data_IF_634328719983
#
_entry.id   IF_634328719983
#
_cell.length_a   1.000
_cell.length_b   1.000
_cell.length_c   1.000
_cell.angle_alpha   90.00
_cell.angle_beta   90.00
_cell.angle_gamma   90.00
#
_symmetry.space_group_name_H-M   'P 1'
#
loop_
_entity.id
_entity.type
_entity.pdbx_description
1 polymer ?
#
# COMPACT_ATOMS: atom_id res chain seq x y z
N UNK A 1 26.56 48.79 13.38
CA UNK A 1 25.81 48.25 14.43
C UNK A 1 24.54 47.61 13.55
N UNK A 2 24.78 46.83 12.61
CA UNK A 2 23.73 46.51 11.41
C UNK A 2 24.04 44.93 11.03
N UNK A 3 24.86 44.12 11.55
CA UNK A 3 24.82 42.83 11.27
C UNK A 3 24.26 41.95 12.28
N UNK A 4 23.58 42.17 13.47
CA UNK A 4 22.90 41.33 14.65
C UNK A 4 21.90 40.94 13.94
N UNK A 5 20.55 41.67 12.99
CA UNK A 5 19.82 41.24 12.61
C UNK A 5 19.68 40.11 11.36
N UNK A 6 20.78 40.13 10.79
CA UNK A 6 20.83 39.46 9.36
C UNK A 6 21.15 37.59 9.90
N UNK A 7 21.97 38.02 10.50
CA UNK A 7 22.24 36.34 11.53
C UNK A 7 21.05 35.89 11.81
N UNK A 8 20.28 36.57 12.79
CA UNK A 8 18.70 35.87 13.46
C UNK A 8 17.90 35.52 12.23
N UNK A 9 17.64 36.27 11.52
CA UNK A 9 16.83 35.86 10.45
C UNK A 9 17.37 34.71 9.93
N UNK A 10 18.38 34.24 9.03
CA UNK A 10 19.02 33.26 8.61
C UNK A 10 19.24 32.13 9.57
N UNK A 11 18.85 32.32 10.98
CA UNK A 11 19.03 31.09 11.68
C UNK A 11 17.46 30.51 11.82
N UNK A 12 16.51 31.73 11.86
CA UNK A 12 15.14 31.17 11.62
C UNK A 12 14.34 30.55 10.63
N UNK A 13 15.28 31.26 9.36
CA UNK A 13 14.78 30.66 8.24
C UNK A 13 15.79 29.44 7.95
N UNK A 14 16.09 28.61 8.42
CA UNK A 14 16.70 27.74 8.74
C UNK A 14 16.27 26.66 9.53
N UNK A 15 15.66 27.11 10.59
CA UNK A 15 14.91 26.54 11.79
C UNK A 15 13.75 25.98 10.97
N UNK A 16 13.66 26.79 10.16
CA UNK A 16 12.10 26.97 9.51
C UNK A 16 12.49 25.40 8.15
N UNK A 17 13.33 25.65 7.52
CA UNK A 17 14.33 24.72 6.73
C UNK A 17 14.23 23.37 7.57
N UNK A 18 14.51 23.27 8.59
CA UNK A 18 14.55 21.85 9.57
C UNK A 18 13.10 21.56 9.64
N UNK A 19 11.67 21.65 9.43
CA UNK A 19 10.82 20.56 9.41
C UNK A 19 10.74 19.96 8.52
N UNK A 20 11.05 18.97 8.61
CA UNK A 20 10.59 17.54 8.36
C UNK A 20 10.14 17.38 6.93
N UNK A 21 10.96 16.56 6.24
CA UNK A 21 10.54 15.48 5.55
C UNK A 21 9.72 14.31 6.25
N UNK A 22 8.41 14.19 6.54
CA UNK A 22 7.61 13.46 7.84
C UNK A 22 7.45 12.50 6.29
N UNK A 23 7.10 11.09 7.13
CA UNK A 23 6.54 10.38 6.10
C UNK A 23 5.18 10.98 5.50
N UNK A 24 4.58 11.01 4.79
CA UNK A 24 3.37 11.93 3.55
C UNK A 24 2.35 11.00 3.13
N UNK A 25 1.01 11.35 3.54
CA UNK A 25 0.11 10.29 2.87
C UNK A 25 0.19 10.99 1.62
N UNK A 26 0.30 9.68 0.72
CA UNK A 26 -0.10 10.13 -1.47
C UNK A 26 -1.08 9.18 -1.11
N UNK A 27 -1.93 8.56 -0.98
CA UNK A 27 -2.99 7.85 -0.96
C UNK A 27 -4.11 7.84 0.89
N UNK A 28 -5.52 8.57 0.29
CA UNK A 28 -6.13 8.27 1.47
C UNK A 28 -7.19 8.09 0.80
N UNK A 29 -8.01 6.61 1.43
CA UNK A 29 -9.62 6.44 0.87
C UNK A 29 -10.28 5.71 1.81
N UNK A 30 -11.24 6.74 2.52
CA UNK A 30 -12.66 6.01 3.21
C UNK A 30 -14.01 5.58 3.07
N UNK A 31 -13.98 5.46 1.58
CA UNK A 31 -15.33 5.01 0.79
C UNK A 31 -16.42 5.68 1.32
N UNK A 32 -16.59 6.74 1.97
CA UNK A 32 -17.77 7.48 2.21
C UNK A 32 -18.73 8.64 1.74
N UNK A 33 -17.47 8.67 0.16
CA UNK A 33 -17.88 9.92 -0.66
C UNK A 33 -19.11 9.83 -1.51
N UNK A 34 -19.59 9.16 -1.58
CA UNK A 34 -20.09 8.66 -2.64
C UNK A 34 -20.67 7.66 -3.97
N UNK A 35 -19.11 7.67 -4.55
CA UNK A 35 -18.88 6.65 -5.32
C UNK A 35 -17.37 6.81 -5.39
N UNK A 36 -16.90 5.32 -5.59
CA UNK A 36 -15.25 5.13 -5.95
C UNK A 36 -14.16 6.14 -6.23
N UNK A 37 -15.01 6.19 -7.71
CA UNK A 37 -14.16 8.11 -8.16
C UNK A 37 -13.89 9.02 -7.61
N UNK A 38 -14.87 9.03 -6.59
CA UNK A 38 -14.94 10.63 -5.37
C UNK A 38 -14.05 10.01 -4.34
N UNK A 39 -13.13 10.79 -4.28
CA UNK A 39 -11.70 10.53 -2.81
C UNK A 39 -11.64 11.70 -2.53
N UNK A 40 -12.75 12.50 -1.49
CA UNK A 40 -12.43 14.38 -0.57
C UNK A 40 -10.65 14.10 -0.10
N UNK A 41 -10.51 13.17 -0.22
CA UNK A 41 -8.85 12.72 0.49
C UNK A 41 -7.79 12.70 -0.35
N UNK A 42 -6.37 12.33 0.15
CA UNK A 42 -5.53 12.32 -0.70
C UNK A 42 -5.42 11.52 -1.65
N UNK A 43 -4.58 11.33 -2.81
CA UNK A 43 -4.05 10.54 -3.80
C UNK A 43 -5.39 10.27 -5.16
N UNK A 44 -6.43 10.79 -4.92
CA UNK A 44 -7.42 10.59 -6.42
C UNK A 44 -8.26 9.44 -5.72
N UNK A 45 -9.61 9.09 -6.10
CA UNK A 45 -10.54 8.21 -6.24
C UNK A 45 -9.65 7.07 -6.77
N UNK A 46 -10.15 6.02 -6.49
CA UNK A 46 -10.27 4.48 -6.84
C UNK A 46 -11.35 4.00 -8.27
N UNK A 47 -10.50 2.73 -9.42
CA UNK A 47 -11.05 2.53 -10.06
C UNK A 47 -11.64 1.12 -10.15
N UNK A 48 -12.85 0.77 -10.46
CA UNK A 48 -13.04 -1.02 -10.63
C UNK A 48 -12.98 -1.33 -12.12
N UNK A 49 -12.34 -2.42 -11.89
CA UNK A 49 -12.07 -2.85 -13.46
C UNK A 49 -12.51 -4.30 -12.70
N UNK A 50 -13.92 -4.39 -13.63
CA UNK A 50 -14.36 -5.76 -13.92
C UNK A 50 -13.71 -6.92 -14.50
N UNK A 51 -13.57 -7.79 -13.96
CA UNK A 51 -12.60 -8.75 -15.31
C UNK A 51 -13.55 -10.14 -15.45
N UNK A 52 -14.11 -11.05 -14.80
CA UNK A 52 -15.14 -11.36 -14.71
C UNK A 52 -16.35 -11.32 -14.09
N UNK A 53 -17.09 -10.60 -14.41
CA UNK A 53 -18.57 -10.58 -14.24
C UNK A 53 -18.60 -9.97 -12.22
N UNK A 54 -17.58 -9.67 -11.98
CA UNK A 54 -17.16 -8.96 -10.66
C UNK A 54 -17.22 -7.44 -10.66
N UNK A 55 -17.81 -6.80 -9.53
CA UNK A 55 -18.07 -5.18 -9.18
C UNK A 55 -17.21 -5.09 -7.67
N UNK A 56 -16.02 -3.80 -8.23
CA UNK A 56 -16.35 -3.20 -6.70
C UNK A 56 -17.24 -2.01 -7.10
N UNK A 57 -18.25 -1.59 -6.04
CA UNK A 57 -18.77 -0.67 -5.90
C UNK A 57 -18.98 0.24 -4.42
N UNK A 58 -18.89 1.43 -4.16
CA UNK A 58 -19.12 2.08 -2.88
C UNK A 58 -20.66 1.77 -2.26
N UNK A 59 -20.22 1.17 -0.79
CA UNK A 59 -22.09 0.70 -0.53
C UNK A 59 -21.60 0.92 0.86
N UNK A 60 -22.81 1.79 1.45
CA UNK A 60 -22.67 1.51 3.32
C UNK A 60 -21.51 2.49 3.54
N UNK A 61 -21.10 3.07 2.92
CA UNK A 61 -19.49 4.12 3.41
C UNK A 61 -18.27 2.96 3.21
N UNK A 62 -18.31 2.05 2.68
CA UNK A 62 -17.44 0.80 2.06
C UNK A 62 -17.08 0.72 0.75
N UNK A 63 -15.69 0.14 0.18
CA UNK A 63 -15.60 -0.28 -0.89
C UNK A 63 -15.79 -1.43 -0.93
N UNK A 64 -16.57 -2.10 -1.42
CA UNK A 64 -17.90 -3.41 -1.89
C UNK A 64 -17.61 -4.13 -2.60
N UNK A 65 -17.29 -5.11 -2.65
CA UNK A 65 -16.70 -6.18 -3.97
C UNK A 65 -18.03 -7.16 -4.12
N UNK A 66 -18.56 -7.19 -5.06
CA UNK A 66 -19.85 -7.92 -5.60
C UNK A 66 -20.17 -8.58 -6.61
N UNK A 67 -20.56 -10.04 -6.34
CA UNK A 67 -20.38 -11.02 -7.73
C UNK A 67 -21.73 -11.16 -8.40
N UNK A 68 -21.76 -11.18 -9.95
CA UNK A 68 -23.26 -11.13 -10.49
C UNK A 68 -24.09 -12.11 -9.93
N UNK A 69 -23.56 -13.31 -9.83
CA UNK A 69 -23.41 -14.83 -9.36
C UNK A 69 -22.82 -15.41 -8.41
N UNK A 70 -23.38 -17.15 -8.19
CA UNK A 70 -22.48 -17.91 -6.68
C UNK A 70 -21.36 -18.82 -8.07
N UNK A 71 -20.57 -17.67 -8.52
CA UNK A 71 -19.37 -18.81 -9.58
C UNK A 71 -17.90 -17.96 -8.71
N UNK A 72 -16.76 -19.09 -9.05
CA UNK A 72 -15.82 -18.94 -8.16
C UNK A 72 -14.84 -18.36 -9.13
N UNK A 73 -15.19 -17.94 -10.53
CA UNK A 73 -14.40 -17.12 -11.85
C UNK A 73 -14.89 -15.59 -11.38
N UNK A 74 -15.76 -15.42 -10.61
CA UNK A 74 -16.22 -14.11 -10.44
C UNK A 74 -15.31 -12.87 -10.14
N UNK A 75 -14.17 -11.87 -10.28
CA UNK A 75 -13.94 -11.42 -10.20
C UNK A 75 -13.42 -9.86 -10.63
N UNK A 76 -12.75 -9.28 -10.25
CA UNK A 76 -12.38 -7.68 -10.06
C UNK A 76 -11.36 -6.67 -9.41
N UNK A 77 -10.65 -5.98 -9.65
CA UNK A 77 -9.37 -5.22 -9.28
C UNK A 77 -10.28 -3.86 -9.08
N UNK A 78 -10.25 -3.42 -7.67
CA UNK A 78 -10.38 -1.94 -7.51
C UNK A 78 -8.81 -1.79 -7.53
N UNK A 79 -8.72 -0.15 -7.81
CA UNK A 79 -7.15 0.21 -7.73
C UNK A 79 -6.98 1.74 -7.58
N UNK A 80 -6.49 2.52 -7.02
CA UNK A 80 -5.84 3.83 -6.99
C UNK A 80 -6.25 4.39 -8.78
N UNK A 81 -6.57 5.49 -8.61
CA UNK A 81 -6.20 5.97 -9.88
C UNK A 81 -5.19 6.95 -10.07
N UNK A 82 -4.30 7.46 -9.36
CA UNK A 82 -3.16 7.93 -9.18
C UNK A 82 -2.05 7.12 -9.30
N UNK A 83 -0.89 7.61 -9.69
CA UNK A 83 0.45 6.51 -8.83
C UNK A 83 1.36 7.35 -8.15
N UNK A 84 1.91 6.93 -7.46
CA UNK A 84 3.20 7.47 -6.29
C UNK A 84 4.24 6.39 -6.34
N UNK A 85 5.13 7.26 -6.37
CA UNK A 85 6.83 7.06 -6.11
C UNK A 85 7.48 7.65 -4.58
N UNK A 86 8.02 6.59 -4.11
CA UNK A 86 8.72 7.04 -3.01
C UNK A 86 10.49 6.19 -2.52
N UNK A 87 11.21 6.88 -2.96
CA UNK A 87 12.94 6.71 -3.07
C UNK A 87 12.79 5.87 -1.34
N UNK A 88 12.72 6.15 -0.21
CA UNK A 88 12.57 5.42 0.84
C UNK A 88 11.62 4.01 1.38
N UNK A 89 11.02 4.09 0.30
CA UNK A 89 9.67 3.19 0.40
C UNK A 89 8.56 2.93 0.75
N UNK A 90 7.64 2.12 1.08
CA UNK A 90 5.97 2.77 1.61
C UNK A 90 5.39 1.70 2.97
N UNK A 91 4.18 2.62 3.28
CA UNK A 91 3.69 1.78 4.28
C UNK A 91 2.11 2.02 3.30
N UNK A 92 1.52 1.12 3.82
CA UNK A 92 0.12 0.55 3.15
C UNK A 92 -0.78 0.17 4.66
N UNK A 93 -1.73 0.81 5.00
CA UNK A 93 -2.31 0.61 5.85
C UNK A 93 -3.74 0.48 5.47
N UNK A 94 -4.62 -0.71 5.51
CA UNK A 94 -5.80 -1.45 5.27
C UNK A 94 -7.02 -1.81 6.48
N UNK A 95 -7.85 -1.33 6.57
CA UNK A 95 -8.95 -2.16 7.33
C UNK A 95 -9.72 -2.82 6.18
N UNK A 96 -10.09 -3.43 6.50
CA UNK A 96 -11.11 -4.95 5.83
C UNK A 96 -11.80 -5.51 6.24
N UNK A 97 -13.04 -6.50 6.12
CA UNK A 97 -14.10 -7.02 6.23
C UNK A 97 -14.27 -8.61 5.36
N UNK A 98 -14.09 -9.36 5.81
CA UNK A 98 -14.60 -10.77 4.73
C UNK A 98 -15.33 -11.49 5.62
N UNK A 99 -16.26 -12.18 4.92
CA UNK A 99 -17.59 -13.08 5.01
C UNK A 99 -16.88 -14.28 5.69
N UNK A 100 -15.27 -15.08 5.15
CA UNK A 100 -15.19 -16.19 5.28
C UNK A 100 -13.49 -16.14 4.66
N UNK A 101 -12.98 -16.95 5.71
CA UNK A 101 -11.60 -17.26 4.99
C UNK A 101 -11.25 -18.68 4.37
N UNK A 102 -12.11 -19.80 4.20
CA UNK A 102 -12.57 -20.59 3.46
C UNK A 102 -12.55 -20.41 2.02
N UNK A 103 -11.40 -21.40 1.01
CA UNK A 103 -11.11 -20.94 -0.41
C UNK A 103 -11.85 -21.86 -1.45
N UNK A 104 -12.47 -23.18 -0.69
CA UNK A 104 -12.77 -24.23 -1.31
C UNK A 104 -14.12 -23.72 -2.02
N UNK A 105 -14.24 -23.08 -2.49
CA UNK A 105 -15.10 -21.74 -3.57
C UNK A 105 -14.35 -21.39 -4.32
N UNK A 106 -13.39 -20.44 -4.51
CA UNK A 106 -12.50 -19.89 -4.48
C UNK A 106 -12.57 -18.35 -4.08
N UNK A 107 -12.86 -17.84 -2.86
CA UNK A 107 -12.83 -16.64 -2.25
C UNK A 107 -11.60 -16.02 -2.29
N UNK A 108 -11.30 -15.41 -2.74
CA UNK A 108 -10.07 -14.35 -3.05
C UNK A 108 -10.47 -13.26 -2.08
N UNK A 109 -9.73 -12.33 -1.14
CA UNK A 109 -9.52 -11.18 -1.00
C UNK A 109 -8.04 -10.92 -0.79
N UNK A 110 -7.47 -9.89 -1.81
CA UNK A 110 -6.03 -9.80 -1.51
C UNK A 110 -6.10 -8.24 -1.91
N UNK A 111 -4.89 -7.71 -1.42
CA UNK A 111 -4.75 -6.38 -1.48
C UNK A 111 -3.25 -6.28 -1.40
N UNK A 112 -2.57 -4.65 -1.97
CA UNK A 112 -1.16 -4.42 -1.81
C UNK A 112 -1.13 -3.35 -2.73
N UNK A 113 0.20 -3.29 -3.22
CA UNK A 113 0.93 -2.25 -4.19
C UNK A 113 1.15 -3.08 -5.38
N UNK A 114 1.02 -2.59 -6.62
CA UNK A 114 1.37 -2.52 -7.80
C UNK A 114 1.95 -1.79 -8.72
N UNK A 115 2.51 -1.97 -9.67
CA UNK A 115 3.64 -1.42 -10.15
C UNK A 115 2.37 -0.73 -11.21
N UNK A 116 2.56 1.02 -11.44
CA UNK A 116 1.65 1.13 -12.34
C UNK A 116 2.26 1.09 -14.17
N UNK A 117 2.95 0.34 -14.65
CA UNK A 117 3.16 -0.28 -15.55
C UNK A 117 2.53 -1.82 -15.86
N UNK A 118 1.76 -2.26 -14.71
CA UNK A 118 0.92 -3.15 -14.93
C UNK A 118 -0.42 -2.70 -15.92
N UNK A 119 -0.68 -3.40 -16.70
CA UNK A 119 -2.19 -3.05 -17.69
C UNK A 119 -3.38 -4.29 -17.22
N UNK A 120 -3.82 -3.39 -16.13
CA UNK A 120 -4.97 -4.43 -16.01
C UNK A 120 -6.04 -4.41 -17.00
N UNK A 121 -6.19 -3.76 -18.45
CA UNK A 121 -7.45 -4.15 -19.21
C UNK A 121 -6.65 -5.25 -20.00
N UNK A 122 -5.32 -5.67 -19.82
CA UNK A 122 -5.20 -7.33 -20.49
C UNK A 122 -5.59 -8.34 -19.74
N UNK A 123 -5.95 -8.06 -18.19
CA UNK A 123 -6.49 -9.40 -17.39
C UNK A 123 -7.95 -9.41 -18.25
N UNK A 124 -8.74 -11.18 -18.13
CA UNK A 124 -9.01 -11.86 -19.49
C UNK A 124 -10.09 -12.24 -18.55
N UNK A 125 -11.33 -12.37 -18.93
CA UNK A 125 -12.38 -13.33 -18.46
C UNK A 125 -12.39 -14.94 -19.02
N UNK A 126 -10.97 -15.12 -19.03
CA UNK A 126 -10.91 -16.76 -19.20
C UNK A 126 -11.30 -17.54 -18.20
N UNK A 127 -12.10 -17.33 -17.18
CA UNK A 127 -13.18 -18.15 -16.61
C UNK A 127 -12.48 -18.63 -15.30
N UNK A 128 -10.84 -18.77 -15.89
CA UNK A 128 -10.24 -19.11 -14.14
C UNK A 128 -9.71 -17.64 -13.49
N UNK A 129 -9.11 -18.58 -12.21
CA UNK A 129 -8.96 -17.45 -10.93
C UNK A 129 -7.86 -17.05 -11.18
N UNK A 130 -7.30 -17.09 -12.36
CA UNK A 130 -5.72 -16.62 -12.45
C UNK A 130 -5.39 -15.00 -12.51
N UNK A 131 -6.40 -14.28 -12.38
CA UNK A 131 -5.98 -12.83 -12.40
C UNK A 131 -5.74 -11.80 -10.76
N UNK A 132 -5.41 -12.51 -9.92
CA UNK A 132 -4.84 -12.27 -8.85
C UNK A 132 -3.43 -11.77 -9.16
N UNK A 133 -2.84 -10.47 -8.83
CA UNK A 133 -1.81 -9.81 -8.53
C UNK A 133 -1.02 -10.40 -8.08
N UNK A 134 -1.29 -10.87 -6.66
CA UNK A 134 -0.48 -11.48 -5.87
C UNK A 134 0.21 -12.64 -5.39
N UNK A 135 -1.10 -13.46 -5.90
CA UNK A 135 -0.86 -14.93 -5.90
C UNK A 135 -0.59 -15.79 -6.99
N UNK A 136 -1.09 -15.95 -7.98
CA UNK A 136 -1.13 -16.09 -9.66
C UNK A 136 -0.40 -15.49 -10.98
N UNK A 137 -0.45 -14.46 -11.29
CA UNK A 137 0.18 -13.71 -12.20
C UNK A 137 1.60 -13.02 -11.93
N UNK A 138 2.39 -13.69 -12.54
CA UNK A 138 3.88 -13.57 -12.52
C UNK A 138 4.64 -12.29 -13.12
N UNK A 139 3.46 -11.83 -14.18
CA UNK A 139 4.36 -10.73 -14.62
C UNK A 139 4.17 -9.37 -14.11
N UNK A 140 3.40 -9.53 -13.14
CA UNK A 140 3.01 -8.06 -12.27
C UNK A 140 4.65 -7.80 -11.71
N UNK A 141 4.92 -6.66 -11.05
CA UNK A 141 5.90 -6.10 -10.05
C UNK A 141 4.84 -5.90 -9.02
N UNK A 142 5.00 -7.15 -7.62
CA UNK A 142 3.49 -6.54 -6.67
C UNK A 142 4.15 -6.94 -5.73
N UNK A 143 3.95 -6.45 -4.74
CA UNK A 143 3.39 -6.73 -3.14
C UNK A 143 2.38 -6.58 -2.33
N UNK A 144 1.73 -7.52 -1.42
CA UNK A 144 0.45 -7.35 -0.95
C UNK A 144 0.50 -8.68 -0.31
N UNK A 145 -1.41 -8.53 0.45
CA UNK A 145 -1.70 -9.87 0.97
C UNK A 145 -2.64 -10.72 0.54
N UNK A 146 -2.88 -12.02 0.90
CA UNK A 146 -3.92 -12.67 0.35
C UNK A 146 -4.46 -13.06 1.33
N UNK A 147 -6.03 -13.04 1.95
CA UNK A 147 -6.30 -12.67 3.21
C UNK A 147 -6.88 -14.83 3.21
N UNK A 148 -6.99 -15.22 2.42
CA UNK A 148 -7.12 -16.74 1.92
C UNK A 148 -6.60 -17.58 0.92
N UNK A 149 -6.99 -18.93 0.52
CA UNK A 149 -6.51 -19.52 0.04
C UNK A 149 -4.72 -20.28 0.05
N UNK A 150 -4.51 -20.96 -0.57
CA UNK A 150 -3.49 -21.80 -0.41
C UNK A 150 -1.72 -20.29 0.06
N UNK A 151 -1.88 -19.62 -0.74
CA UNK A 151 -1.43 -18.20 -0.92
C UNK A 151 -1.51 -17.33 0.58
N UNK A 152 -2.18 -17.93 0.86
CA UNK A 152 -2.44 -16.59 1.95
C UNK A 152 -1.28 -16.05 3.02
N UNK A 153 -1.12 -15.04 3.00
CA UNK A 153 -0.08 -14.34 3.85
C UNK A 153 0.33 -13.22 3.20
N UNK A 154 1.76 -12.34 3.04
CA UNK A 154 2.26 -11.41 2.17
C UNK A 154 3.28 -12.18 1.15
N UNK A 155 3.09 -11.52 -0.02
CA UNK A 155 3.22 -12.34 -1.31
C UNK A 155 4.24 -11.23 -2.13
N UNK A 156 5.10 -11.64 -3.43
CA UNK A 156 6.06 -10.67 -3.89
C UNK A 156 5.95 -11.00 -5.10
N UNK A 157 5.66 -10.37 -6.09
CA UNK A 157 5.87 -10.69 -7.59
C UNK A 157 7.13 -9.69 -8.25
N UNK A 158 8.14 -10.24 -9.08
CA UNK A 158 9.32 -9.58 -9.46
C UNK A 158 9.24 -9.45 -11.22
N UNK A 159 7.81 -9.49 -11.93
CA UNK A 159 7.55 -9.84 -13.13
C UNK A 159 7.97 -11.16 -13.67
N UNK A 160 8.59 -11.91 -13.09
CA UNK A 160 8.57 -13.31 -13.24
C UNK A 160 8.27 -14.63 -12.20
N UNK A 161 8.28 -13.94 -11.10
CA UNK A 161 8.02 -15.13 -10.43
C UNK A 161 7.53 -14.62 -8.97
N UNK A 162 6.21 -15.31 -8.68
CA UNK A 162 5.44 -15.19 -7.23
C UNK A 162 6.61 -15.60 -6.06
N UNK A 163 6.66 -15.42 -5.34
CA UNK A 163 7.63 -15.73 -3.74
C UNK A 163 6.55 -15.39 -2.63
N UNK A 164 5.89 -16.46 -1.90
CA UNK A 164 5.56 -16.29 -0.89
C UNK A 164 6.52 -15.88 0.35
N UNK A 165 6.32 -14.82 1.09
CA UNK A 165 7.42 -14.07 1.91
C UNK A 165 6.98 -14.31 3.11
N UNK A 166 5.85 -14.83 3.30
CA UNK A 166 5.43 -15.33 5.16
C UNK A 166 4.30 -15.80 4.23
N UNK A 167 3.69 -17.02 5.14
CA UNK A 167 2.47 -17.78 5.38
C UNK A 167 1.79 -17.20 6.65
N UNK A 168 0.90 -16.65 6.66
CA UNK A 168 0.49 -15.85 8.07
C UNK A 168 -0.09 -17.05 8.78
N UNK A 169 0.17 -16.95 10.31
CA UNK A 169 -0.66 -17.68 11.28
C UNK A 169 0.33 -17.76 12.54
N UNK A 170 1.30 -17.38 12.25
CA UNK A 170 2.66 -17.85 13.35
C UNK A 170 2.60 -16.47 14.70
N UNK A 171 2.04 -15.34 14.42
CA UNK A 171 1.66 -14.27 15.46
C UNK A 171 0.30 -14.12 15.63
N UNK A 172 -0.21 -14.06 14.52
CA UNK A 172 -1.72 -13.62 13.87
C UNK A 172 -1.95 -13.84 12.90
N UNK A 173 -3.27 -14.07 13.17
CA UNK A 173 -4.47 -14.39 11.97
C UNK A 173 -5.45 -13.68 11.71
N UNK A 174 -5.69 -13.84 9.96
CA UNK A 174 -6.83 -13.20 9.73
C UNK A 174 -7.94 -13.44 10.13
N UNK A 175 -9.34 -12.98 10.16
CA UNK A 175 -10.53 -13.23 10.69
C UNK A 175 -11.46 -12.99 9.86
N UNK A 176 -12.16 -13.60 9.74
CA UNK A 176 -13.92 -13.64 9.18
C UNK A 176 -14.98 -12.60 9.68
N UNK A 177 -15.66 -12.28 9.64
CA UNK A 177 -16.98 -11.71 10.19
C UNK A 177 -16.46 -10.54 10.98
N UNK A 178 -15.36 -10.02 10.92
CA UNK A 178 -14.49 -8.93 12.30
C UNK A 178 -13.96 -7.79 10.83
N UNK A 179 -14.32 -6.78 11.43
CA UNK A 179 -13.33 -5.33 10.55
C UNK A 179 -11.69 -5.98 11.28
N UNK A 180 -10.62 -5.89 10.40
CA UNK A 180 -9.49 -6.12 10.84
C UNK A 180 -8.32 -5.08 9.89
N UNK A 181 -7.57 -4.58 10.46
CA UNK A 181 -6.49 -3.94 10.19
C UNK A 181 -5.45 -4.54 10.06
N UNK A 182 -4.53 -4.31 8.54
CA UNK A 182 -3.33 -4.57 7.73
C UNK A 182 -2.40 -3.65 7.60
N UNK A 183 -1.08 -3.32 8.20
CA UNK A 183 0.01 -2.49 7.57
C UNK A 183 0.61 -3.64 7.27
N UNK A 184 1.44 -2.99 6.01
CA UNK A 184 2.45 -3.27 5.71
C UNK A 184 3.24 -2.16 4.89
N UNK A 185 4.73 -2.45 5.44
CA UNK A 185 5.76 -1.64 5.19
C UNK A 185 6.74 -2.30 4.30
N UNK A 186 6.98 -1.49 3.46
CA UNK A 186 8.43 -1.83 2.47
C UNK A 186 9.50 -1.04 2.42
N UNK A 187 10.65 -1.12 2.20
CA UNK A 187 11.70 0.20 2.90
C UNK A 187 13.03 -0.09 1.62
N UNK A 188 14.26 0.64 1.52
CA UNK A 188 14.99 0.47 1.14
C UNK A 188 15.99 -0.99 1.21
N UNK A 189 16.30 -1.42 0.02
CA UNK A 189 16.89 -2.68 0.21
C UNK A 189 15.90 -3.94 -0.21
N UNK A 190 14.66 -3.77 0.17
CA UNK A 190 13.92 -4.97 -0.02
C UNK A 190 12.96 -5.09 1.69
N UNK A 191 13.55 -4.34 2.16
CA UNK A 191 13.26 -4.39 3.85
C UNK A 191 12.02 -4.61 4.13
N UNK A 192 11.36 -5.68 4.49
CA UNK A 192 9.30 -5.20 4.72
C UNK A 192 9.34 -5.83 6.35
N UNK A 193 7.71 -5.78 6.28
CA UNK A 193 7.08 -6.19 7.90
C UNK A 193 5.51 -5.76 7.67
N UNK A 194 4.98 -6.57 7.98
CA UNK A 194 3.72 -6.53 7.86
C UNK A 194 2.75 -7.09 9.13
N UNK A 195 1.71 -6.58 9.86
CA UNK A 195 0.88 -6.83 11.09
C UNK A 195 -0.56 -6.93 10.71
N UNK A 196 -1.07 -7.66 11.27
CA UNK A 196 -2.55 -8.13 11.26
C UNK A 196 -3.11 -7.71 13.07
N UNK A 197 -4.29 -6.69 12.77
CA UNK A 197 -5.06 -6.75 13.61
C UNK A 197 -3.88 -5.58 14.94
N UNK A 198 -3.04 -5.06 14.25
CA UNK A 198 -1.85 -4.45 15.11
C UNK A 198 -0.82 -5.27 15.72
N UNK A 199 -0.75 -6.45 15.82
CA UNK A 199 0.51 -6.86 15.66
C UNK A 199 1.44 -7.93 14.74
N UNK A 200 2.48 -7.33 14.95
CA UNK A 200 3.53 -7.83 13.96
C UNK A 200 3.49 -9.29 13.48
N UNK A 201 3.23 -9.64 12.01
CA UNK A 201 3.41 -11.00 11.42
C UNK A 201 4.84 -11.45 11.45
N UNK A 202 5.16 -11.08 10.73
CA UNK A 202 6.63 -11.15 9.83
C UNK A 202 6.98 -9.91 9.33
N UNK A 203 8.90 -9.91 9.48
CA UNK A 203 9.36 -9.34 8.72
C UNK A 203 10.46 -10.15 8.20
N UNK A 204 10.79 -9.06 7.13
CA UNK A 204 12.18 -9.71 6.24
C UNK A 204 13.16 -9.01 5.38
N UNK A 205 13.52 -9.43 4.33
CA UNK A 205 14.14 -8.75 3.12
C UNK A 205 13.68 -9.66 1.88
N UNK A 206 13.21 -8.82 0.38
CA UNK A 206 13.45 -9.71 -0.38
C UNK A 206 14.65 -9.54 -1.20
N UNK A 207 15.20 -10.96 -1.25
CA UNK A 207 16.18 -10.90 -2.28
C UNK A 207 16.62 -10.56 -3.43
N UNK A 208 17.62 -9.33 -3.69
CA UNK A 208 17.38 -8.56 -4.79
C UNK A 208 16.97 -6.99 -5.06
N UNK A 209 16.46 -7.25 -3.50
CA UNK A 209 15.62 -5.83 -2.72
C UNK A 209 14.25 -5.59 -3.84
N UNK A 210 13.82 -4.48 -3.41
CA UNK A 210 12.67 -3.88 -4.02
C UNK A 210 12.71 -2.95 -4.80
N UNK A 211 12.12 -2.41 -6.24
CA UNK A 211 12.49 -1.31 -7.39
C UNK A 211 11.30 -0.36 -6.93
N UNK A 212 12.35 0.67 -5.78
CA UNK A 212 11.56 1.63 -5.15
C UNK A 212 11.49 3.01 -6.32
N UNK A 213 12.41 2.37 -7.97
CA UNK A 213 12.60 3.73 -9.05
C UNK A 213 10.76 3.35 -9.74
N UNK A 214 10.32 2.32 -9.24
CA UNK A 214 9.04 2.34 -10.42
C UNK A 214 8.00 3.17 -9.45
N UNK A 215 7.01 3.72 -10.17
CA UNK A 215 5.64 4.32 -9.69
C UNK A 215 4.65 2.89 -9.34
N UNK A 216 3.84 3.24 -7.95
CA UNK A 216 3.00 2.14 -7.64
C UNK A 216 1.42 3.13 -7.17
N UNK A 217 0.46 1.67 -7.15
CA UNK A 217 -0.50 1.98 -6.81
C UNK A 217 -1.07 1.26 -6.03
N UNK A 218 -2.39 1.65 -5.02
CA UNK A 218 -2.83 0.66 -4.41
C UNK A 218 -3.87 -0.05 -5.43
N UNK A 219 -3.79 -1.68 -4.83
CA UNK A 219 -4.50 -2.52 -5.77
C UNK A 219 -5.33 -3.41 -4.40
N UNK A 220 -6.70 -3.84 -5.32
CA UNK A 220 -7.49 -5.19 -4.14
C UNK A 220 -7.87 -6.26 -5.31
N UNK A 221 -7.81 -7.28 -5.00
CA UNK A 221 -8.56 -8.19 -5.75
C UNK A 221 -9.75 -8.71 -5.01
N UNK A 222 -10.82 -8.93 -5.66
CA UNK A 222 -11.72 -9.94 -5.01
C UNK A 222 -12.17 -10.62 -5.67
N UNK A 223 -12.97 -11.82 -5.39
CA UNK A 223 -12.66 -13.09 -6.57
C UNK A 223 -14.46 -13.61 -5.07
N UNK A 224 -15.16 -14.31 -5.90
CA UNK A 224 -15.97 -15.33 -5.42
C UNK A 224 -16.84 -15.12 -4.17
N UNK A 225 -18.20 -15.89 -4.04
CA UNK A 225 -19.19 -15.73 -3.76
C UNK A 225 -19.15 -16.04 -1.82
N UNK A 226 -18.29 -16.23 -1.44
CA UNK A 226 -18.50 -16.29 -0.01
C UNK A 226 -18.36 -15.47 1.04
N UNK A 227 -19.25 -14.89 1.30
CA UNK A 227 -19.60 -13.46 2.33
C UNK A 227 -18.94 -11.99 1.45
N UNK A 228 -19.40 -10.77 2.48
CA UNK A 228 -18.94 -9.94 2.15
C UNK A 228 -17.56 -10.00 1.72
N UNK A 229 -17.00 -8.99 1.43
CA UNK A 229 -15.67 -8.60 0.94
C UNK A 229 -15.56 -6.77 1.18
N UNK A 230 -15.13 -6.40 1.74
CA UNK A 230 -15.17 -4.87 2.08
C UNK A 230 -13.75 -4.10 2.35
N UNK A 231 -13.48 -2.88 1.78
CA UNK A 231 -12.64 -2.08 2.35
C UNK A 231 -13.02 -1.20 3.20
N UNK A 232 -13.01 -0.61 4.47
CA UNK A 232 -13.54 0.59 4.98
C UNK A 232 -12.07 1.49 4.98
N UNK A 233 -10.89 1.49 4.84
CA UNK A 233 -10.01 2.10 4.71
C UNK A 233 -8.92 2.31 4.29
N UNK A 234 -8.43 2.86 3.41
CA UNK A 234 -7.05 2.80 3.03
C UNK A 234 -6.09 3.74 2.97
N UNK A 235 -5.10 3.30 3.70
CA UNK A 235 -3.91 4.67 3.72
C UNK A 235 -2.41 4.10 3.06
N UNK A 236 -1.77 4.66 2.16
CA UNK A 236 -0.85 4.73 1.14
C UNK A 236 0.11 5.78 1.51
N UNK A 237 1.13 5.33 2.70
CA UNK A 237 2.25 6.76 3.18
C UNK A 237 3.83 6.42 2.81
N UNK A 238 4.00 7.49 1.74
CA UNK A 238 5.40 7.29 1.59
C UNK A 238 6.16 7.72 2.62
N UNK A 239 7.49 6.66 2.25
CA UNK A 239 8.57 6.77 3.25
C UNK A 239 9.99 7.41 2.75
N UNK A 240 10.50 8.50 3.40
CA UNK A 240 11.37 9.40 2.58
C UNK A 240 12.55 9.05 3.10
N UNK A 241 13.84 9.17 2.26
CA UNK A 241 14.90 8.42 2.21
C UNK A 241 15.78 8.37 3.49
N UNK A 242 16.15 7.46 4.30
CA UNK A 242 17.15 8.03 5.08
C UNK A 242 18.01 8.95 5.05
N UNK A 243 19.08 8.88 4.48
CA UNK A 243 19.71 10.17 3.43
C UNK A 243 19.39 11.40 3.81
N UNK A 244 18.36 11.81 3.47
CA UNK A 244 17.61 13.04 3.71
C UNK A 244 17.66 13.72 5.08
N UNK A 245 17.49 12.86 6.31
CA UNK A 245 17.68 13.15 7.72
C UNK A 245 19.39 13.63 7.69
N UNK A 246 19.79 12.46 7.20
CA UNK A 246 21.76 13.23 7.36
C UNK A 246 22.00 14.35 6.71
N UNK A 247 21.32 14.71 5.80
CA UNK A 247 21.97 15.74 4.69
C UNK A 247 21.18 16.97 5.77
N UNK A 248 20.32 17.12 5.87
CA UNK A 248 19.59 18.11 7.07
C UNK A 248 19.83 17.99 8.41
N UNK A 249 20.76 16.73 8.87
CA UNK A 249 21.41 17.09 10.23
C UNK A 249 22.96 17.66 10.03
N UNK A 250 23.34 17.35 8.97
CA UNK A 250 24.31 17.53 8.48
C UNK A 250 24.65 19.26 8.06
N UNK A 251 23.69 19.74 7.28
CA UNK A 251 23.69 21.13 7.57
C UNK A 251 23.19 22.07 8.60
N UNK A 252 22.50 21.79 9.54
CA UNK A 252 21.84 22.23 10.53
C UNK A 252 23.39 22.24 11.52
N UNK A 253 24.02 20.72 11.63
CA UNK A 253 25.38 21.16 12.56
C UNK A 253 26.67 22.28 11.69
N UNK A 254 26.56 22.34 10.37
CA UNK A 254 27.42 23.26 9.44
C UNK A 254 27.07 24.79 10.20
N UNK A 255 25.55 24.97 9.84
CA UNK A 255 25.40 26.10 10.34
C UNK A 255 25.40 26.83 11.63
N UNK A 256 25.54 25.60 12.50
CA UNK A 256 25.67 26.79 14.05
C UNK A 256 27.10 26.00 14.20
N UNK A 257 28.22 25.64 13.80
CA UNK A 257 29.90 25.96 13.45
C UNK A 257 30.29 27.25 13.18
N UNK A 258 29.76 27.39 11.53
CA UNK A 258 29.25 28.70 11.48
C UNK A 258 28.92 30.08 11.89
N UNK A 259 27.66 29.80 12.53
CA UNK A 259 27.58 31.06 13.70
C UNK A 259 28.03 30.75 14.95
N UNK A 260 28.79 29.93 15.72
CA UNK A 260 29.65 30.25 16.94
C UNK A 260 31.33 30.75 16.19
N UNK A 261 31.74 29.93 15.45
CA UNK A 261 32.62 30.65 14.73
C UNK A 261 32.80 32.50 14.20
N UNK A 262 31.69 32.59 14.01
CA UNK A 262 31.05 34.38 14.18
C UNK A 262 31.16 34.97 15.53
N UNK A 263 31.13 34.60 16.70
CA UNK A 263 30.67 35.01 17.49
C UNK A 263 31.76 35.05 18.32
N UNK A 264 32.79 34.22 18.07
CA UNK A 264 34.41 34.48 18.46
C UNK A 264 35.41 35.57 18.47
#
# INVERSE_FOLDING_TARGET
MKTKKTLSTLIASLLMAGAAQASTIVYQDTFGDGDLAVNAGTGGGAINRTISNGVWSEAAGEASFTASNTRFSRNAILYASNTFQSSGGFQLDVDYTIGSLNDSGGNDLSFGIVSSETDFSSYGDAGDSSDNPFASITSVYSLGVNITGASRGLNFTDSSTVTSLDVSGDNAQFVANASTAVSITIGTGGAWSYSIGGVEEATGTIVGGFDLTKSYRFVAYGQDDQGPKTLQSVTLTAIPEPSAYALLAGLTGLALVVARRRQS
#
